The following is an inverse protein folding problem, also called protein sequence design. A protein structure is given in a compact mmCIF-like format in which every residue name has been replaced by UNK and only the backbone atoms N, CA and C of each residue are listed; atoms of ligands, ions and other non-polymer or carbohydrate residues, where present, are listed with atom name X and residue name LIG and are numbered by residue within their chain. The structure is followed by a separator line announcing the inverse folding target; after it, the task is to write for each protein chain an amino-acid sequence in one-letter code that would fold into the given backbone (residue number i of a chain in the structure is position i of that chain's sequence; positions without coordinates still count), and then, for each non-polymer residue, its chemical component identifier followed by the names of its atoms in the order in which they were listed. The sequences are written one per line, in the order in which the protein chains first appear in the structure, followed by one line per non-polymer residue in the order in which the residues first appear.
data_IF_724470173139
#
_entry.id   IF_724470173139
#
_cell.length_a   1.000
_cell.length_b   1.000
_cell.length_c   1.000
_cell.angle_alpha   90.00
_cell.angle_beta   90.00
_cell.angle_gamma   90.00
#
_symmetry.space_group_name_H-M   'P 1'
#
loop_
_entity.id
_entity.type
_entity.pdbx_description
1 polymer ?
#
# COMPACT_ATOMS: atom_id res chain seq x y z
N UNK A 1 19.53 0.11 0.16
CA UNK A 1 19.00 0.94 -0.29
C UNK A 1 19.73 2.47 -0.58
N UNK A 2 20.65 2.71 0.48
CA UNK A 2 21.04 3.86 0.71
C UNK A 2 22.87 4.53 0.14
N UNK A 3 23.20 3.14 -0.88
CA UNK A 3 24.61 2.73 -1.76
C UNK A 3 23.84 3.31 -2.97
N UNK A 4 21.94 3.09 -3.52
CA UNK A 4 22.00 3.94 -4.96
C UNK A 4 21.89 5.22 -4.99
N UNK A 5 21.40 6.09 -3.91
CA UNK A 5 21.35 7.46 -4.02
C UNK A 5 22.53 7.83 -3.54
N UNK A 6 23.15 7.30 -2.97
CA UNK A 6 25.04 8.17 -3.18
C UNK A 6 25.86 7.86 -4.42
N UNK A 7 25.47 6.71 -4.80
CA UNK A 7 26.10 6.42 -6.31
C UNK A 7 25.35 7.43 -7.22
N UNK A 8 23.54 7.39 -7.41
CA UNK A 8 23.41 8.59 -8.17
C UNK A 8 24.18 9.97 -8.25
N UNK A 9 24.47 10.31 -7.24
CA UNK A 9 24.63 11.75 -6.50
C UNK A 9 26.27 11.70 -7.35
N UNK A 10 27.30 10.68 -7.28
CA UNK A 10 28.55 10.75 -6.97
C UNK A 10 28.70 10.42 -8.95
N UNK A 11 27.41 9.88 -9.31
CA UNK A 11 28.19 9.77 -11.10
C UNK A 11 27.13 10.82 -11.57
N UNK A 12 26.87 11.88 -10.68
CA UNK A 12 26.52 13.62 -11.52
C UNK A 12 24.98 13.37 -11.78
N UNK A 13 23.82 12.46 -11.07
CA UNK A 13 22.37 12.61 -11.67
C UNK A 13 22.12 14.07 -10.97
N UNK A 14 21.27 14.75 -11.33
CA UNK A 14 20.81 16.01 -10.84
C UNK A 14 19.15 15.45 -9.66
N UNK A 15 18.64 14.40 -10.17
CA UNK A 15 17.72 13.45 -9.48
C UNK A 15 17.25 12.63 -8.87
N UNK A 16 16.85 12.33 -7.71
CA UNK A 16 16.14 10.57 -7.35
C UNK A 16 14.81 10.91 -7.20
N UNK A 17 13.94 9.89 -7.67
CA UNK A 17 12.50 9.42 -7.37
C UNK A 17 12.96 8.29 -6.42
N UNK A 18 12.20 8.14 -5.59
CA UNK A 18 11.88 7.17 -4.81
C UNK A 18 10.63 6.99 -4.36
N UNK A 19 10.52 5.42 -4.33
CA UNK A 19 8.85 5.20 -4.50
C UNK A 19 9.19 4.44 -2.52
N UNK A 20 8.17 5.15 -1.91
CA UNK A 20 8.19 5.30 -0.17
C UNK A 20 6.64 4.46 -0.22
N UNK A 21 6.24 4.50 0.93
CA UNK A 21 4.70 4.28 1.54
C UNK A 21 4.31 5.77 2.29
N UNK A 22 3.15 5.43 1.94
CA UNK A 22 1.91 6.39 2.75
C UNK A 22 1.71 6.32 4.46
N UNK A 23 2.69 5.07 4.66
CA UNK A 23 2.90 4.99 6.43
C UNK A 23 4.03 6.04 6.75
N UNK A 24 4.18 6.62 5.64
CA UNK A 24 5.82 8.05 6.36
C UNK A 24 4.90 8.82 6.09
N UNK A 25 3.73 9.49 5.57
CA UNK A 25 3.00 10.56 5.48
C UNK A 25 2.21 10.10 6.93
N UNK A 26 1.54 8.72 7.42
CA UNK A 26 0.35 8.75 8.50
C UNK A 26 1.53 9.19 9.57
N UNK A 27 2.35 8.44 9.99
CA UNK A 27 3.34 8.53 10.93
C UNK A 27 3.72 9.62 11.29
N UNK A 28 3.83 10.52 10.37
CA UNK A 28 4.12 12.39 10.53
C UNK A 28 2.51 13.23 10.76
N UNK A 29 1.37 12.43 10.58
CA UNK A 29 0.08 13.00 10.28
C UNK A 29 -0.51 12.40 11.90
N UNK A 30 0.18 11.12 12.57
CA UNK A 30 -0.65 10.75 13.35
C UNK A 30 0.84 10.66 14.73
N UNK A 31 1.25 11.47 15.09
CA UNK A 31 2.39 11.04 16.00
C UNK A 31 1.69 10.25 17.22
N UNK A 32 0.91 10.64 17.69
CA UNK A 32 -0.14 10.28 18.56
C UNK A 32 -0.45 8.44 18.22
N UNK A 33 -0.19 8.07 17.58
CA UNK A 33 0.10 6.49 17.56
C UNK A 33 0.96 5.70 17.77
N UNK A 34 2.17 6.49 17.70
CA UNK A 34 3.37 5.87 18.42
C UNK A 34 3.80 4.94 16.95
N UNK A 35 3.37 4.69 15.58
CA UNK A 35 3.54 4.47 14.49
C UNK A 35 5.00 3.60 14.13
N UNK A 36 6.09 4.32 14.61
CA UNK A 36 7.33 4.23 14.23
C UNK A 36 7.88 3.30 15.28
N UNK A 37 7.54 3.38 16.81
CA UNK A 37 7.91 2.33 17.69
C UNK A 37 7.26 1.38 17.99
N UNK A 38 5.74 1.18 17.51
CA UNK A 38 4.94 -0.26 17.29
C UNK A 38 5.36 -1.22 16.11
N UNK A 39 6.14 -0.69 14.79
CA UNK A 39 5.73 -1.17 13.53
C UNK A 39 7.35 -0.67 12.56
N UNK A 40 7.98 -2.02 13.48
CA UNK A 40 9.44 -1.81 12.08
C UNK A 40 9.45 -1.68 10.90
N UNK A 41 8.12 -2.22 9.96
CA UNK A 41 8.16 -1.32 8.55
C UNK A 41 8.27 0.30 8.75
N UNK A 42 7.17 0.34 9.26
CA UNK A 42 6.89 2.06 9.24
C UNK A 42 7.79 3.15 9.76
N UNK A 43 8.67 2.58 10.74
CA UNK A 43 9.76 3.19 10.97
C UNK A 43 11.22 2.83 9.99
N UNK A 44 11.16 2.00 8.84
CA UNK A 44 12.07 1.39 8.34
C UNK A 44 11.71 2.71 6.56
N UNK A 45 10.40 3.08 6.70
CA UNK A 45 10.50 3.88 5.70
C UNK A 45 10.71 5.21 6.03
N UNK A 46 10.29 5.57 7.37
CA UNK A 46 11.30 6.95 7.81
C UNK A 46 12.65 7.45 7.57
N UNK A 47 12.73 6.42 8.05
CA UNK A 47 14.43 6.00 8.02
C UNK A 47 15.04 5.94 6.58
N UNK A 48 14.13 5.35 5.43
CA UNK A 48 14.30 5.34 4.25
C UNK A 48 14.46 6.66 3.30
N UNK A 49 13.50 7.82 4.07
CA UNK A 49 13.10 8.85 3.62
C UNK A 49 13.92 9.53 4.35
N UNK A 50 14.56 9.87 5.77
CA UNK A 50 15.40 10.81 6.27
C UNK A 50 16.90 10.61 5.55
N UNK A 51 17.13 9.34 5.18
CA UNK A 51 18.18 8.99 4.53
C UNK A 51 18.82 9.71 2.98
N UNK A 52 17.27 9.13 2.46
CA UNK A 52 17.35 10.02 1.09
C UNK A 52 17.08 11.25 1.06
N UNK A 53 16.51 12.05 1.61
CA UNK A 53 16.92 13.34 2.29
C UNK A 53 18.01 14.10 2.39
N UNK A 54 19.02 13.47 2.91
CA UNK A 54 20.14 13.36 3.86
C UNK A 54 21.21 13.75 2.21
N UNK A 55 20.68 12.99 1.48
CA UNK A 55 21.96 13.37 -0.04
C UNK A 55 21.68 14.71 -1.01
N UNK A 56 20.12 15.41 -0.89
CA UNK A 56 19.76 16.37 -1.00
C UNK A 56 20.98 17.28 -1.02
N UNK A 57 21.61 18.34 -2.19
CA UNK A 57 21.74 19.36 -2.16
C UNK A 57 21.48 20.56 -3.38
N UNK A 58 22.32 21.40 -3.56
CA UNK A 58 21.78 22.61 -4.57
C UNK A 58 21.81 21.81 -6.18
N UNK A 59 22.40 20.45 -6.12
CA UNK A 59 23.16 20.22 -7.54
C UNK A 59 22.23 18.91 -7.43
N UNK A 60 21.78 18.18 -6.41
CA UNK A 60 20.91 16.97 -6.62
C UNK A 60 19.59 16.63 -5.53
N UNK A 61 18.29 17.02 -6.56
CA UNK A 61 16.83 16.61 -5.89
C UNK A 61 16.71 15.81 -5.27
N UNK A 62 15.98 15.54 -4.22
CA UNK A 62 15.17 13.99 -3.64
C UNK A 62 13.37 14.02 -4.04
N UNK A 63 13.40 13.37 -4.58
CA UNK A 63 11.68 13.19 -4.07
C UNK A 63 11.11 11.98 -3.74
N UNK A 64 10.49 11.89 -2.89
CA UNK A 64 9.58 10.44 -1.90
C UNK A 64 8.64 10.63 -2.63
N UNK A 65 7.98 9.44 -3.49
CA UNK A 65 7.09 9.21 -3.51
C UNK A 65 5.94 7.89 -2.27
N UNK A 66 5.23 8.72 -1.43
CA UNK A 66 4.38 8.35 -0.60
C UNK A 66 3.32 7.60 -1.30
N UNK A 67 3.36 6.57 -1.21
CA UNK A 67 2.50 5.50 -2.33
C UNK A 67 1.67 4.94 -0.92
N UNK A 68 -0.01 4.74 -1.57
CA UNK A 68 -0.70 3.99 -0.88
C UNK A 68 -0.94 2.92 -1.37
N UNK A 69 -2.16 1.94 -1.57
CA UNK A 69 -2.42 0.77 -2.20
C UNK A 69 -2.75 1.03 -3.42
N UNK A 70 -1.87 0.17 -3.96
CA UNK A 70 -1.87 0.56 -6.04
C UNK A 70 -2.46 -0.52 -6.37
N UNK A 71 -3.67 -0.58 -7.47
CA UNK A 71 -4.09 -1.58 -8.24
C UNK A 71 -3.91 -1.32 -9.88
N UNK A 72 -3.69 -2.52 -10.31
CA UNK A 72 -2.88 -3.20 -11.97
C UNK A 72 -2.77 -3.99 -11.66
N UNK A 73 -2.30 -4.61 -13.19
CA UNK A 73 -1.52 -5.63 -13.12
C UNK A 73 -0.48 -5.68 -13.95
N UNK A 74 0.52 -6.79 -13.71
CA UNK A 74 1.68 -6.75 -14.22
C UNK A 74 2.04 -7.99 -15.07
N UNK A 75 2.19 -8.00 -16.27
CA UNK A 75 2.12 -9.32 -16.90
C UNK A 75 3.16 -10.20 -16.60
N UNK A 76 2.79 -11.73 -16.53
CA UNK A 76 3.48 -12.49 -15.59
C UNK A 76 4.22 -12.67 -14.02
N UNK A 77 4.03 -11.46 -13.59
CA UNK A 77 3.88 -11.37 -12.25
C UNK A 77 2.48 -11.55 -11.29
N UNK A 78 3.37 -12.24 -10.10
CA UNK A 78 1.91 -12.50 -8.68
C UNK A 78 1.47 -11.21 -8.51
N UNK A 79 0.30 -10.65 -8.37
CA UNK A 79 -0.20 -9.97 -7.65
C UNK A 79 -0.15 -9.75 -5.82
N UNK A 80 0.04 -9.16 -5.26
CA UNK A 80 0.41 -8.90 -3.31
C UNK A 80 -0.75 -9.10 -3.47
N UNK A 81 -1.98 -8.55 -3.57
CA UNK A 81 -3.50 -9.11 -3.66
C UNK A 81 -4.23 -10.38 -3.26
N UNK A 82 -3.10 -11.61 -3.52
CA UNK A 82 -3.36 -12.92 -3.09
C UNK A 82 -3.44 -12.51 -1.65
N UNK A 83 -2.72 -12.40 -1.07
CA UNK A 83 -2.78 -12.36 0.69
C UNK A 83 -4.17 -11.85 0.84
N UNK A 84 -4.97 -11.09 0.12
CA UNK A 84 -6.41 -10.50 0.81
C UNK A 84 -7.67 -11.50 0.45
N UNK A 85 -7.37 -12.44 -0.74
CA UNK A 85 -7.99 -13.44 -1.75
C UNK A 85 -7.61 -14.96 -0.81
N UNK A 86 -6.29 -14.64 0.01
CA UNK A 86 -6.23 -16.23 1.18
C UNK A 86 -7.32 -15.86 2.42
N UNK A 87 -7.37 -14.62 2.98
CA UNK A 87 -8.10 -13.93 3.88
C UNK A 87 -9.54 -14.02 3.72
N UNK A 88 -9.67 -13.38 2.65
CA UNK A 88 -11.23 -13.33 2.36
C UNK A 88 -12.00 -14.94 2.09
N UNK A 89 -11.40 -15.40 1.22
CA UNK A 89 -11.83 -17.10 1.41
C UNK A 89 -12.60 -17.80 2.26
N UNK A 90 -11.63 -17.52 3.77
CA UNK A 90 -11.74 -18.19 4.74
C UNK A 90 -13.26 -17.66 5.32
N UNK A 91 -13.76 -16.09 4.88
CA UNK A 91 -15.20 -15.59 5.14
C UNK A 91 -16.58 -16.42 3.99
N UNK A 92 -15.71 -17.22 3.44
CA UNK A 92 -17.03 -17.24 2.39
C UNK A 92 -18.38 -18.06 2.51
N UNK A 93 -17.70 -19.43 3.41
CA UNK A 93 -19.05 -19.66 3.92
C UNK A 93 -19.40 -19.31 4.98
N UNK A 94 -19.63 -18.36 5.07
CA UNK A 94 -20.10 -17.23 6.19
C UNK A 94 -21.41 -16.65 5.30
N UNK A 95 -22.46 -16.31 6.21
CA UNK A 95 -23.12 -15.33 5.57
C UNK A 95 -23.03 -13.55 5.38
N UNK A 96 -22.04 -13.40 5.92
CA UNK A 96 -20.86 -12.00 5.91
C UNK A 96 -19.65 -12.00 5.96
N UNK A 97 -19.20 -11.02 5.98
CA UNK A 97 -17.59 -10.65 5.71
C UNK A 97 -17.93 -9.70 6.79
N UNK A 98 -16.66 -10.34 7.89
CA UNK A 98 -16.72 -9.27 9.21
C UNK A 98 -15.16 -8.32 8.72
N UNK A 99 -14.84 -7.08 8.77
CA UNK A 99 -14.23 -6.44 8.06
C UNK A 99 -13.79 -5.19 8.82
N UNK A 100 -12.37 -4.45 9.19
CA UNK A 100 -12.09 -3.18 9.32
C UNK A 100 -12.96 -1.99 9.21
N UNK A 101 -13.82 -1.00 9.83
CA UNK A 101 -15.15 -0.25 9.80
C UNK A 101 -14.20 1.04 8.52
N UNK A 102 -12.94 1.32 8.74
CA UNK A 102 -11.89 2.33 7.91
C UNK A 102 -12.18 2.29 6.55
N UNK A 103 -10.78 2.62 6.20
CA UNK A 103 -10.77 3.02 4.51
C UNK A 103 -9.37 3.00 4.50
N UNK A 104 -8.92 3.53 3.37
CA UNK A 104 -7.71 3.67 3.03
C UNK A 104 -7.87 4.31 1.11
N UNK A 105 -6.48 5.09 0.98
CA UNK A 105 -5.90 5.70 -0.18
C UNK A 105 -5.75 4.75 -1.00
N UNK A 106 -6.00 4.82 -2.45
CA UNK A 106 -5.59 4.24 -3.37
C UNK A 106 -5.46 5.58 -4.95
N UNK A 107 -4.23 3.93 -5.99
CA UNK A 107 -4.32 4.72 -7.12
C UNK A 107 -3.78 3.42 -7.90
N UNK A 108 -3.88 3.77 -9.30
CA UNK A 108 -3.63 2.64 -10.40
C UNK A 108 -2.16 2.69 -10.66
N UNK A 109 -1.61 1.30 -11.04
CA UNK A 109 -0.35 1.53 -11.55
C UNK A 109 0.28 2.31 -12.65
N UNK A 110 -0.91 2.50 -13.32
CA UNK A 110 -0.90 3.87 -14.24
C UNK A 110 -0.65 5.01 -13.28
N UNK A 111 -1.42 5.55 -13.12
CA UNK A 111 -1.12 7.01 -11.94
C UNK A 111 0.30 6.77 -11.15
N UNK A 112 0.91 6.06 -10.52
CA UNK A 112 1.99 5.43 -9.88
C UNK A 112 3.33 6.10 -11.05
N UNK A 113 2.94 5.73 -12.27
CA UNK A 113 4.23 6.00 -13.11
C UNK A 113 3.93 7.46 -14.24
N UNK A 114 2.54 7.87 -13.60
CA UNK A 114 2.60 9.55 -14.08
C UNK A 114 3.04 10.00 -12.55
N UNK A 115 2.89 9.72 -12.09
CA UNK A 115 3.49 10.52 -10.64
C UNK A 115 4.85 9.94 -10.26
N UNK A 116 5.72 9.32 -10.98
CA UNK A 116 7.26 9.30 -11.02
C UNK A 116 7.38 10.28 -12.10
N UNK A 117 7.18 10.49 -13.22
CA UNK A 117 7.23 11.51 -14.26
C UNK A 117 7.06 12.46 -13.69
N UNK A 118 6.19 12.87 -12.92
CA UNK A 118 5.41 14.36 -12.85
C UNK A 118 6.34 14.83 -11.60
N UNK A 119 6.88 13.93 -10.60
CA UNK A 119 8.24 14.28 -9.20
C UNK A 119 9.48 14.24 -10.28
N UNK A 120 9.67 13.42 -11.25
CA UNK A 120 10.84 13.50 -12.11
C UNK A 120 11.07 14.93 -12.73
N UNK A 121 10.02 15.37 -13.32
CA UNK A 121 10.34 16.95 -13.86
C UNK A 121 9.92 18.24 -13.06
N UNK A 122 9.38 18.00 -11.94
CA UNK A 122 8.66 18.88 -10.83
C UNK A 122 9.14 19.40 -10.19
N UNK A 123 9.49 18.23 -9.24
CA UNK A 123 10.01 18.63 -8.03
C UNK A 123 11.68 18.78 -7.76
N UNK A 124 11.83 19.54 -6.53
CA UNK A 124 12.89 20.34 -6.68
C UNK A 124 12.98 20.10 -5.14
N UNK A 125 14.72 20.40 -4.97
CA UNK A 125 15.06 19.95 -3.18
C UNK A 125 15.18 18.50 -3.00
N UNK A 126 14.88 18.49 -1.30
CA UNK A 126 14.32 17.09 -0.62
C UNK A 126 12.56 17.46 -0.44
N UNK A 127 12.10 16.72 -1.30
CA UNK A 127 10.25 16.63 -0.64
C UNK A 127 9.74 15.23 -0.59
N UNK A 128 8.88 15.47 0.09
CA UNK A 128 7.71 13.76 0.29
C UNK A 128 6.80 14.56 -0.07
N UNK A 129 6.15 13.38 -1.51
CA UNK A 129 5.25 13.69 -1.78
C UNK A 129 3.86 12.48 -1.71
N UNK A 130 2.55 13.22 -0.99
CA UNK A 130 1.73 12.43 -0.29
C UNK A 130 0.92 12.03 -1.68
N UNK A 131 0.78 10.92 -2.40
CA UNK A 131 0.56 10.65 -3.71
C UNK A 131 -0.88 9.65 -3.31
N UNK A 132 -2.14 10.18 -3.77
CA UNK A 132 -3.42 9.76 -3.49
C UNK A 132 -4.56 10.11 -4.52
N UNK A 133 -5.11 9.04 -5.73
CA UNK A 133 -5.90 9.80 -6.70
C UNK A 133 -7.56 9.25 -6.19
N UNK A 134 -7.65 8.02 -5.29
CA UNK A 134 -9.07 7.74 -4.62
C UNK A 134 -8.57 7.75 -2.75
N UNK A 135 -10.09 7.67 -2.22
CA UNK A 135 -10.14 7.23 -1.35
C UNK A 135 -11.42 6.37 -1.57
N UNK A 136 -11.46 5.22 -0.44
CA UNK A 136 -12.72 4.28 -0.36
C UNK A 136 -12.63 3.39 1.31
N UNK A 137 -13.56 3.85 1.68
CA UNK A 137 -13.94 2.74 2.65
C UNK A 137 -13.48 1.53 2.31
N UNK A 138 -13.76 0.43 3.68
CA UNK A 138 -13.15 -1.05 2.73
C UNK A 138 -14.72 -1.95 2.91
N UNK A 139 -15.42 -1.26 3.30
CA UNK A 139 -16.85 -1.95 2.71
C UNK A 139 -17.51 -1.82 1.18
N UNK A 140 -17.18 -0.57 0.54
CA UNK A 140 -16.92 -0.59 -0.63
C UNK A 140 -15.94 -0.94 -1.50
N UNK A 141 -14.86 -1.16 -1.02
CA UNK A 141 -13.58 -2.01 -1.46
C UNK A 141 -13.96 -3.01 -1.52
N UNK A 142 -14.92 -3.86 -0.97
CA UNK A 142 -15.14 -5.43 -0.43
C UNK A 142 -15.88 -5.51 -1.63
N UNK A 143 -17.03 -4.89 -1.72
CA UNK A 143 -17.79 -4.86 -2.58
C UNK A 143 -17.31 -5.19 -4.38
N UNK A 144 -16.21 -4.52 -4.39
CA UNK A 144 -15.32 -4.86 -5.60
C UNK A 144 -15.30 -5.86 -5.87
N UNK A 145 -14.51 -6.09 -4.83
CA UNK A 145 -13.30 -7.62 -4.56
C UNK A 145 -14.40 -8.47 -4.94
N UNK A 146 -15.92 -8.82 -4.04
CA UNK A 146 -16.68 -9.89 -4.66
C UNK A 146 -17.13 -10.37 -5.81
N UNK A 147 -17.37 -9.01 -6.26
CA UNK A 147 -18.09 -8.62 -7.99
C UNK A 147 -16.91 -9.50 -8.46
N UNK A 148 -15.84 -8.63 -8.34
CA UNK A 148 -14.49 -9.52 -9.19
C UNK A 148 -14.30 -10.87 -9.12
N UNK A 149 -14.65 -11.13 -7.78
CA UNK A 149 -14.55 -13.28 -7.81
C UNK A 149 -16.13 -13.63 -8.52
N UNK A 150 -16.50 -12.97 -8.66
CA UNK A 150 -17.99 -13.58 -9.38
C UNK A 150 -18.89 -13.91 -8.43
N UNK A 151 -18.83 -13.64 -7.14
CA UNK A 151 -20.07 -13.31 -6.08
C UNK A 151 -21.15 -13.03 -6.00
N UNK A 152 -21.17 -11.41 -7.11
CA UNK A 152 -21.85 -10.25 -6.59
C UNK A 152 -21.49 -9.18 -5.79
N UNK A 153 -21.90 -8.38 -5.24
CA UNK A 153 -21.69 -6.98 -4.78
C UNK A 153 -22.63 -6.73 -3.33
N UNK A 154 -23.83 -7.61 -3.77
CA UNK A 154 -24.60 -7.74 -2.27
C UNK A 154 -24.33 -8.19 -1.15
N UNK A 155 -22.99 -8.57 -1.14
CA UNK A 155 -22.46 -9.69 0.11
C UNK A 155 -22.53 -8.57 1.25
N UNK A 156 -23.26 -8.78 2.29
CA UNK A 156 -23.17 -8.09 3.89
C UNK A 156 -21.83 -8.08 3.74
N UNK A 157 -21.32 -6.76 4.44
CA UNK A 157 -20.00 -6.72 4.85
C UNK A 157 -20.47 -5.67 5.93
N UNK A 158 -19.57 -6.35 7.24
CA UNK A 158 -20.14 -5.80 8.74
C UNK A 158 -18.88 -5.32 9.45
N UNK A 159 -18.61 -3.82 9.33
CA UNK A 159 -17.71 -3.69 10.15
C UNK A 159 -17.41 -3.86 11.71
N UNK A 160 -16.29 -4.40 11.66
CA UNK A 160 -15.89 -4.92 13.12
C UNK A 160 -14.88 -3.94 14.17
N UNK A 161 -14.84 -3.75 15.08
CA UNK A 161 -14.10 -3.18 15.80
C UNK A 161 -12.49 -3.57 16.13
N UNK A 162 -11.80 -2.69 16.37
CA UNK A 162 -10.52 -3.14 16.76
C UNK A 162 -9.93 -4.66 17.82
N UNK A 163 -10.72 -4.23 18.47
CA UNK A 163 -10.39 -5.07 19.77
C UNK A 163 -11.22 -6.68 19.75
N UNK A 164 -12.47 -6.63 18.41
CA UNK A 164 -12.99 -7.90 17.88
C UNK A 164 -11.72 -8.94 16.61
N UNK A 165 -10.91 -7.63 15.91
CA UNK A 165 -9.93 -8.16 14.67
C UNK A 165 -9.21 -8.72 15.27
N UNK A 166 -8.43 -7.98 16.83
CA UNK A 166 -7.24 -8.73 17.74
C UNK A 166 -7.68 -10.19 18.25
N UNK A 167 -8.89 -10.70 18.35
CA UNK A 167 -9.03 -12.12 18.82
C UNK A 167 -8.80 -13.23 17.86
N UNK A 168 -9.14 -12.48 16.48
CA UNK A 168 -9.03 -13.21 15.32
C UNK A 168 -7.19 -13.80 14.76
N UNK A 169 -6.83 -12.59 15.19
CA UNK A 169 -5.41 -12.38 14.86
C UNK A 169 -4.16 -13.36 15.78
N UNK A 170 -4.97 -14.12 17.18
CA UNK A 170 -4.29 -14.59 17.79
C UNK A 170 -3.60 -15.63 17.58
N UNK A 171 -4.36 -16.25 16.89
CA UNK A 171 -3.15 -18.12 15.81
C UNK A 171 -2.86 -17.60 15.07
N UNK A 172 -2.57 -16.35 14.29
CA UNK A 172 -1.14 -15.47 13.55
C UNK A 172 0.04 -15.35 14.17
N UNK A 173 -0.60 -14.29 15.48
CA UNK A 173 0.38 -14.49 16.01
C UNK A 173 1.60 -15.33 16.83
N UNK A 174 0.11 -15.96 17.07
CA UNK A 174 1.16 -17.50 17.95
C UNK A 174 1.98 -17.90 16.70
N UNK A 175 0.86 -18.13 15.43
CA UNK A 175 2.44 -18.87 14.29
C UNK A 175 3.68 -18.37 13.91
N UNK A 176 3.28 -17.38 13.39
CA UNK A 176 4.49 -16.35 13.63
C UNK A 176 5.25 -16.44 14.70
N UNK A 177 5.34 -16.34 15.75
CA UNK A 177 6.35 -16.89 16.98
C UNK A 177 7.04 -17.83 16.77
N UNK A 178 6.02 -19.05 16.74
CA UNK A 178 6.79 -20.38 16.18
C UNK A 178 7.55 -20.86 15.32
N UNK A 179 7.51 -19.61 14.51
CA UNK A 179 8.32 -19.79 12.75
C UNK A 179 9.27 -19.20 12.67
N UNK A 180 9.41 -18.18 14.05
CA UNK A 180 10.63 -17.16 14.29
C UNK A 180 10.41 -15.90 13.03
N UNK A 181 9.04 -15.51 12.47
CA UNK A 181 8.59 -14.60 11.62
C UNK A 181 8.55 -13.56 11.93
N UNK A 182 9.51 -11.90 12.35
CA UNK A 182 9.11 -11.31 12.71
C UNK A 182 8.33 -10.23 11.08
N UNK A 183 7.03 -9.77 11.81
CA UNK A 183 6.33 -9.24 10.63
C UNK A 183 6.44 -7.34 10.85
N UNK A 184 6.94 -7.17 10.00
CA UNK A 184 7.55 -5.90 9.37
C UNK A 184 6.12 -5.20 10.24
N UNK A 185 4.91 -5.25 10.16
CA UNK A 185 3.73 -4.93 10.55
C UNK A 185 3.25 -5.64 11.81
N UNK A 186 3.01 -5.03 13.04
CA UNK A 186 2.42 -5.71 14.29
C UNK A 186 1.18 -6.06 14.06
N UNK A 187 0.87 -7.40 14.08
CA UNK A 187 -0.47 -8.17 14.07
C UNK A 187 -0.99 -7.65 14.84
N UNK A 188 -1.19 -7.25 16.03
CA UNK A 188 -2.13 -6.61 17.40
C UNK A 188 -2.19 -5.54 16.95
N UNK A 189 -1.16 -4.24 17.00
CA UNK A 189 -1.22 -2.71 16.19
C UNK A 189 -1.78 -2.63 14.79
N UNK A 190 -2.22 -3.52 13.60
CA UNK A 190 -2.56 -3.64 12.27
C UNK A 190 -4.03 -3.05 12.61
N UNK A 191 -5.04 -3.69 13.89
CA UNK A 191 -5.93 -3.24 13.55
C UNK A 191 -6.89 -1.25 13.96
N UNK A 192 -6.09 -1.24 14.80
CA UNK A 192 -5.76 0.14 14.90
C UNK A 192 -5.68 1.32 13.93
N UNK A 193 -4.96 0.71 13.04
CA UNK A 193 -4.69 1.45 11.50
C UNK A 193 -5.77 0.75 10.61
N UNK A 194 -6.09 0.01 10.68
CA UNK A 194 -7.18 -0.15 9.59
C UNK A 194 -8.53 0.26 9.84
N UNK A 195 -8.83 0.56 11.18
CA UNK A 195 -9.84 1.10 11.48
C UNK A 195 -10.57 2.46 11.61
N UNK A 196 -9.13 2.93 11.01
CA UNK A 196 -9.09 4.90 10.48
C UNK A 196 -9.29 4.68 9.00
N UNK A 197 -9.82 5.37 8.60
CA UNK A 197 -9.41 6.21 7.25
C UNK A 197 -8.27 6.53 7.33
N UNK A 198 -7.34 5.97 6.78
CA UNK A 198 -6.37 6.36 5.88
C UNK A 198 -6.60 7.07 4.55
N UNK A 199 -6.90 8.16 4.17
CA UNK A 199 -7.51 8.85 3.56
C UNK A 199 -6.24 10.04 3.30
N UNK A 200 -6.05 10.51 2.07
CA UNK A 200 -4.88 11.34 1.98
C UNK A 200 -5.17 12.24 0.88
N UNK A 201 -4.61 13.47 0.99
CA UNK A 201 -5.07 14.43 -0.62
C UNK A 201 -4.79 14.14 -1.43
N UNK A 202 -5.63 14.27 -2.57
CA UNK A 202 -5.40 14.15 -3.75
C UNK A 202 -5.23 15.37 -4.89
N UNK A 203 -4.65 16.42 -4.08
CA UNK A 203 -4.08 17.31 -4.98
C UNK A 203 -3.13 17.47 -5.77
N UNK A 204 -2.26 16.94 -4.96
CA UNK A 204 -0.59 16.49 -5.10
C UNK A 204 -0.87 15.85 -6.33
N UNK A 205 -1.45 14.87 -6.41
CA UNK A 205 -1.28 13.92 -7.97
C UNK A 205 -1.67 14.74 -8.95
N UNK A 206 -3.03 14.98 -9.07
CA UNK A 206 -3.31 15.49 -10.26
C UNK A 206 -2.64 16.96 -10.20
N UNK A 207 -2.93 18.06 -9.18
CA UNK A 207 -2.49 19.25 -9.33
C UNK A 207 -1.15 19.95 -9.48
N UNK A 208 -0.29 19.26 -8.45
CA UNK A 208 1.22 19.59 -8.70
C UNK A 208 2.02 18.50 -9.59
N UNK A 209 1.89 16.99 -9.68
CA UNK A 209 2.37 16.00 -10.33
C UNK A 209 1.85 16.09 -12.08
N UNK A 210 0.58 16.15 -12.08
CA UNK A 210 -0.24 16.34 -13.49
C UNK A 210 -0.36 14.69 -13.85
N UNK A 211 -0.94 13.80 -12.97
CA UNK A 211 -1.70 12.58 -12.94
C UNK A 211 -2.58 12.61 -13.28
N UNK A 212 -3.33 11.98 -14.28
CA UNK A 212 -4.53 11.95 -15.16
C UNK A 212 -5.24 11.18 -14.45
N UNK A 213 -7.13 11.05 -14.62
CA UNK A 213 -8.13 9.91 -14.08
C UNK A 213 -7.75 8.66 -14.54
N UNK A 214 -7.88 7.72 -13.78
CA UNK A 214 -8.24 6.39 -14.16
C UNK A 214 -9.44 5.80 -13.40
N UNK A 215 -10.01 4.67 -14.24
CA UNK A 215 -10.61 3.36 -13.60
C UNK A 215 -10.58 3.14 -12.44
N UNK A 216 -10.14 3.10 -11.48
CA UNK A 216 -10.04 2.46 -9.94
C UNK A 216 -10.64 1.19 -10.12
N UNK A 217 -12.02 0.97 -10.62
CA UNK A 217 -12.67 -0.20 -10.38
C UNK A 217 -12.28 -1.32 -10.91
N UNK A 218 -12.21 -0.90 -12.56
CA UNK A 218 -11.66 -1.47 -13.24
C UNK A 218 -10.04 -1.97 -12.70
N UNK A 219 -9.37 -1.00 -12.17
CA UNK A 219 -7.87 -1.57 -12.19
C UNK A 219 -8.14 -2.80 -10.74
N UNK A 220 -8.93 -2.37 -9.78
CA UNK A 220 -9.26 -3.33 -8.80
C UNK A 220 -9.77 -4.53 -9.48
N UNK A 221 -10.67 -4.30 -10.51
CA UNK A 221 -11.03 -5.74 -10.70
C UNK A 221 -10.44 -6.64 -11.60
N UNK A 222 -9.26 -6.25 -12.20
CA UNK A 222 -8.43 -6.66 -13.04
C UNK A 222 -7.17 -7.55 -11.88
N UNK A 223 -7.00 -6.62 -11.21
CA UNK A 223 -5.68 -6.83 -9.60
C UNK A 223 -6.32 -7.99 -9.13
N UNK A 224 -7.68 -8.23 -9.17
CA UNK A 224 -8.56 -9.41 -8.15
C UNK A 224 -8.44 -10.64 -8.98
N UNK A 225 -9.57 -10.44 -10.41
CA UNK A 225 -9.40 -11.57 -11.37
C UNK A 225 -7.92 -12.43 -11.07
N UNK A 226 -7.14 -11.61 -11.44
CA UNK A 226 -5.31 -12.55 -11.54
C UNK A 226 -5.11 -12.69 -10.26
N UNK A 227 -5.16 -11.98 -9.08
CA UNK A 227 -4.84 -12.75 -7.86
C UNK A 227 -5.65 -14.14 -7.37
N UNK A 228 -6.72 -14.07 -7.63
CA UNK A 228 -7.79 -15.69 -8.19
C UNK A 228 -7.34 -16.48 -8.87
N UNK A 229 -7.11 -16.20 -9.63
CA UNK A 229 -6.27 -17.32 -10.72
C UNK A 229 -5.27 -17.75 -10.48
N UNK A 230 -4.01 -16.89 -9.88
CA UNK A 230 -2.67 -17.38 -9.72
C UNK A 230 -3.32 -18.11 -8.23
N UNK A 231 -4.38 -17.96 -7.20
CA UNK A 231 -4.58 -18.77 -5.65
C UNK A 231 -5.20 -19.91 -6.39
N UNK A 232 -5.72 -20.27 -7.27
CA UNK A 232 -6.29 -21.43 -7.83
C UNK A 232 -5.31 -22.18 -8.60
N UNK A 233 -4.20 -21.35 -8.54
CA UNK A 233 -3.29 -22.31 -9.74
C UNK A 233 -3.53 -22.34 -11.14
N UNK A 234 -4.28 -21.52 -11.51
CA UNK A 234 -4.96 -21.53 -12.92
C UNK A 234 -3.57 -20.78 -14.12
N UNK A 235 -3.12 -19.87 -13.60
CA UNK A 235 -2.07 -19.40 -13.81
C UNK A 235 -0.45 -19.41 -13.28
N UNK A 236 0.14 -19.84 -14.23
CA UNK A 236 1.64 -19.95 -13.86
C UNK A 236 2.70 -18.15 -13.89
N UNK A 237 2.68 -17.66 -12.74
CA UNK A 237 3.19 -16.01 -12.53
C UNK A 237 4.21 -16.83 -11.43
N UNK A 238 5.31 -15.54 -12.19
CA UNK A 238 6.80 -15.36 -11.30
C UNK A 238 6.52 -14.69 -9.74
N UNK A 239 6.88 -15.43 -9.07
CA UNK A 239 7.02 -15.26 -7.48
C UNK A 239 7.54 -13.71 -7.21
N UNK A 240 7.15 -12.52 -6.15
CA UNK A 240 7.43 -11.65 -6.06
C UNK A 240 8.76 -12.08 -5.12
N UNK A 241 9.58 -12.88 -5.35
CA UNK A 241 10.89 -12.75 -4.00
C UNK A 241 11.32 -11.58 -3.46
N UNK A 242 11.32 -11.51 -2.63
CA UNK A 242 12.21 -10.30 -1.97
C UNK A 242 13.98 -11.39 -2.14
N UNK A 243 14.70 -10.48 -3.09
CA UNK A 243 16.08 -10.59 -2.74
C UNK A 243 16.67 -10.14 -1.32
#
# INVERSE_FOLDING_TARGET
MCIRDSICKELGYKKAVILGSYFSYLAKERPDMKLCEKHPYIRSRIDQENVAFSYADDNFDVAVLELPYIFGTQPGRKPVWVILIEQIKRMDKLPCTLYPRGGTAMLTVRQVGESIVGAAERSTGAKAWPISCYNMKWAPFLKIVYAARGMGDNRKIIGIPPWMMRMGLKGVVKEYAEKGIDSGINPMGLPDIMDLDLFMPTDYAYKELGVTEDDIKAAITDSIKVSVASYEGKVKLLEMKGE
#
